data_IF_598853382010
#
_entry.id   IF_598853382010
#
_cell.length_a   1.000
_cell.length_b   1.000
_cell.length_c   1.000
_cell.angle_alpha   90.00
_cell.angle_beta   90.00
_cell.angle_gamma   90.00
#
_symmetry.space_group_name_H-M   'P 1'
#
loop_
_entity.id
_entity.type
_entity.pdbx_description
1 polymer ?
#
# COMPACT_ATOMS: atom_id res chain seq x y z
N UNK A 1 18.81 -6.83 -25.90
CA UNK A 1 18.83 -7.63 -26.71
C UNK A 1 17.00 -8.38 -26.24
N UNK A 2 16.00 -7.70 -27.37
CA UNK A 2 15.04 -8.28 -26.91
C UNK A 2 14.50 -9.92 -26.45
N UNK A 3 15.32 -10.88 -27.22
CA UNK A 3 15.16 -12.20 -26.31
C UNK A 3 15.85 -12.67 -25.83
N UNK A 4 16.83 -11.89 -25.07
CA UNK A 4 16.86 -11.84 -23.13
C UNK A 4 15.53 -11.90 -22.59
N UNK A 5 14.99 -10.51 -22.43
CA UNK A 5 13.92 -10.22 -21.86
C UNK A 5 12.51 -10.88 -22.16
N UNK A 6 12.16 -11.82 -23.44
CA UNK A 6 11.50 -12.92 -23.54
C UNK A 6 11.69 -13.82 -22.63
N UNK A 7 13.10 -14.57 -23.17
CA UNK A 7 13.31 -16.15 -22.43
C UNK A 7 13.10 -15.33 -21.05
N UNK A 8 13.38 -14.57 -20.25
CA UNK A 8 13.09 -14.17 -18.61
C UNK A 8 11.42 -14.56 -18.71
N UNK A 9 10.62 -13.92 -19.10
CA UNK A 9 9.36 -13.57 -19.18
C UNK A 9 8.83 -15.59 -19.25
N UNK A 10 9.28 -16.13 -20.14
CA UNK A 10 8.50 -17.52 -20.55
C UNK A 10 9.08 -18.34 -19.79
N UNK A 11 10.27 -18.41 -19.10
CA UNK A 11 11.10 -19.28 -17.52
C UNK A 11 10.15 -18.60 -16.82
N UNK A 12 9.35 -17.33 -16.29
CA UNK A 12 8.90 -17.02 -15.41
C UNK A 12 7.30 -17.90 -15.35
N UNK A 13 7.04 -17.70 -16.73
CA UNK A 13 5.14 -18.75 -17.11
C UNK A 13 5.96 -19.68 -16.49
N UNK A 14 7.35 -20.42 -16.81
CA UNK A 14 7.27 -21.77 -16.50
C UNK A 14 7.19 -22.19 -15.07
N UNK A 15 7.93 -21.27 -14.19
CA UNK A 15 8.00 -20.98 -12.82
C UNK A 15 6.57 -21.26 -11.88
N UNK A 16 5.71 -20.31 -12.35
CA UNK A 16 4.58 -19.95 -11.96
C UNK A 16 3.80 -21.41 -12.43
N UNK A 17 3.60 -21.65 -13.12
CA UNK A 17 2.98 -23.03 -13.83
C UNK A 17 3.49 -24.67 -12.79
N UNK A 18 5.14 -24.50 -12.52
CA UNK A 18 4.86 -25.60 -11.77
C UNK A 18 4.23 -25.49 -10.08
N UNK A 19 4.70 -23.78 -9.57
CA UNK A 19 3.54 -23.46 -8.48
C UNK A 19 2.51 -23.65 -7.92
N UNK A 20 1.86 -23.64 -9.44
CA UNK A 20 0.01 -23.90 -9.49
C UNK A 20 0.10 -25.20 -9.62
N UNK A 21 0.62 -26.01 -10.30
CA UNK A 21 0.74 -27.60 -10.26
C UNK A 21 -0.05 -28.38 -8.96
N UNK A 22 0.62 -28.40 -7.83
CA UNK A 22 0.02 -28.66 -6.31
C UNK A 22 -1.43 -28.08 -5.53
N UNK A 23 -1.68 -26.50 -6.15
CA UNK A 23 -2.86 -25.86 -5.53
C UNK A 23 -4.48 -26.45 -6.51
N UNK A 24 -3.83 -26.84 -7.66
CA UNK A 24 -4.66 -27.52 -8.98
C UNK A 24 -5.39 -28.18 -8.34
N UNK A 25 -4.08 -29.70 -8.24
CA UNK A 25 -4.39 -30.98 -8.11
C UNK A 25 -5.50 -30.87 -6.48
N UNK A 26 -5.45 -30.23 -5.58
CA UNK A 26 -6.09 -29.99 -4.10
C UNK A 26 -7.59 -29.80 -4.95
N UNK A 27 -7.60 -28.20 -5.54
CA UNK A 27 -8.77 -27.90 -6.08
C UNK A 27 -9.69 -28.97 -6.88
N UNK A 28 -9.10 -30.35 -7.83
CA UNK A 28 -9.12 -30.98 -8.35
C UNK A 28 -10.35 -31.86 -7.33
N UNK A 29 -9.68 -32.16 -6.40
CA UNK A 29 -9.94 -33.25 -5.37
C UNK A 29 -11.40 -32.85 -4.74
N UNK A 30 -12.04 -31.35 -4.76
CA UNK A 30 -13.16 -30.90 -4.39
C UNK A 30 -14.58 -30.58 -5.30
N UNK A 31 -14.49 -30.99 -6.37
CA UNK A 31 -15.05 -30.88 -7.95
C UNK A 31 -16.18 -31.62 -7.73
N UNK A 32 -16.96 -31.03 -8.06
CA UNK A 32 -18.31 -32.09 -8.27
C UNK A 32 -18.18 -32.90 -9.75
N UNK A 33 -18.90 -33.81 -10.38
CA UNK A 33 -18.86 -35.15 -10.85
C UNK A 33 -18.26 -34.57 -12.47
N UNK A 34 -19.73 -33.39 -12.50
CA UNK A 34 -20.06 -32.76 -13.74
C UNK A 34 -19.22 -31.68 -13.87
N UNK A 35 -18.45 -31.00 -13.63
CA UNK A 35 -17.52 -29.59 -13.39
C UNK A 35 -17.11 -29.08 -14.89
N UNK A 36 -17.10 -28.17 -14.63
CA UNK A 36 -16.27 -27.50 -15.95
C UNK A 36 -15.49 -26.46 -15.71
N UNK A 37 -14.53 -25.73 -16.80
CA UNK A 37 -13.74 -25.18 -16.12
C UNK A 37 -13.67 -23.79 -15.87
N UNK A 38 -15.14 -23.14 -15.53
CA UNK A 38 -15.36 -22.04 -15.02
C UNK A 38 -15.45 -22.52 -13.13
N UNK A 39 -16.00 -23.61 -12.95
CA UNK A 39 -16.07 -24.01 -11.72
C UNK A 39 -14.99 -24.59 -11.12
N UNK A 40 -13.85 -25.04 -11.80
CA UNK A 40 -12.54 -25.38 -11.61
C UNK A 40 -11.73 -23.57 -11.02
N UNK A 41 -11.85 -22.60 -12.05
CA UNK A 41 -11.08 -21.51 -12.00
C UNK A 41 -11.97 -20.65 -10.59
N UNK A 42 -13.35 -20.58 -10.27
CA UNK A 42 -13.97 -20.47 -9.05
C UNK A 42 -13.21 -20.69 -7.62
N UNK A 43 -13.35 -22.21 -7.71
CA UNK A 43 -12.81 -22.72 -6.44
C UNK A 43 -11.36 -22.47 -6.57
N UNK A 44 -10.55 -22.40 -7.50
CA UNK A 44 -9.23 -22.09 -7.41
C UNK A 44 -8.93 -20.40 -6.91
N UNK A 45 -9.96 -19.71 -7.27
CA UNK A 45 -10.23 -18.05 -6.92
C UNK A 45 -10.10 -18.31 -5.29
N UNK A 46 -11.45 -18.91 -4.76
CA UNK A 46 -11.82 -19.65 -3.37
C UNK A 46 -10.54 -19.60 -2.63
N UNK A 47 -9.78 -20.61 -2.52
CA UNK A 47 -9.07 -21.55 -2.09
C UNK A 47 -7.66 -20.94 -1.88
N UNK A 48 -7.24 -20.13 -3.61
CA UNK A 48 -5.87 -19.67 -3.61
C UNK A 48 -6.42 -18.42 -4.10
N UNK A 49 -6.54 -17.35 -2.94
CA UNK A 49 -6.96 -16.00 -3.77
C UNK A 49 -5.66 -15.24 -4.53
N UNK A 50 -4.51 -15.05 -3.34
CA UNK A 50 -3.25 -14.42 -3.85
C UNK A 50 -2.60 -14.76 -4.56
N UNK A 51 -2.83 -16.44 -4.60
CA UNK A 51 -1.84 -16.98 -6.21
C UNK A 51 -2.54 -16.42 -7.27
N UNK A 52 -4.17 -16.09 -7.12
CA UNK A 52 -4.68 -15.77 -8.23
C UNK A 52 -4.53 -14.06 -8.82
N UNK A 53 -4.54 -13.43 -7.70
CA UNK A 53 -4.12 -12.23 -7.80
C UNK A 53 -2.61 -11.81 -8.73
N UNK A 54 -1.60 -12.63 -7.92
CA UNK A 54 -0.22 -13.10 -8.57
C UNK A 54 -0.52 -13.15 -9.96
N UNK A 55 -1.11 -13.62 -10.71
CA UNK A 55 -1.55 -14.17 -12.30
C UNK A 55 -2.47 -12.76 -12.74
N UNK A 56 -3.38 -12.11 -11.87
CA UNK A 56 -3.92 -10.97 -12.81
C UNK A 56 -2.98 -9.88 -12.58
N UNK A 57 -1.80 -9.58 -11.64
CA UNK A 57 -1.04 -7.99 -11.64
C UNK A 57 0.11 -8.40 -12.59
N UNK A 58 0.33 -9.93 -12.89
CA UNK A 58 1.65 -10.11 -13.29
C UNK A 58 1.38 -9.89 -15.04
N UNK A 59 0.16 -10.35 -15.40
CA UNK A 59 -0.65 -10.06 -16.68
C UNK A 59 -0.42 -8.41 -17.30
N UNK A 60 -1.31 -7.99 -16.12
CA UNK A 60 -1.36 -6.34 -16.37
C UNK A 60 0.18 -6.13 -16.09
N UNK A 61 0.73 -6.13 -15.85
CA UNK A 61 2.37 -5.80 -15.64
C UNK A 61 3.15 -5.74 -16.99
N UNK A 62 2.85 -6.96 -17.59
CA UNK A 62 3.70 -7.35 -18.87
C UNK A 62 2.97 -6.35 -20.06
N UNK A 63 1.58 -6.16 -19.67
CA UNK A 63 0.64 -5.94 -20.88
C UNK A 63 1.03 -4.44 -20.96
N UNK A 64 1.38 -3.28 -20.24
CA UNK A 64 1.42 -2.31 -19.64
C UNK A 64 3.28 -2.12 -20.35
N UNK A 65 4.40 -2.75 -19.73
CA UNK A 65 5.20 -2.96 -20.24
C UNK A 65 4.97 -3.37 -21.92
N UNK A 66 4.17 -3.76 -22.84
CA UNK A 66 3.92 -3.68 -23.82
C UNK A 66 3.09 -2.87 -24.67
N UNK A 67 2.32 -2.36 -24.04
CA UNK A 67 2.02 -1.28 -24.30
C UNK A 67 3.01 0.34 -24.51
N UNK A 68 3.84 0.41 -23.49
CA UNK A 68 5.20 1.05 -23.44
C UNK A 68 5.90 1.11 -24.54
N UNK A 69 6.03 -0.19 -24.84
CA UNK A 69 6.39 -0.48 -25.97
C UNK A 69 6.12 -0.26 -27.31
N UNK A 70 5.03 0.02 -27.51
CA UNK A 70 4.31 0.68 -28.92
C UNK A 70 4.48 2.02 -28.50
N UNK A 71 4.13 2.47 -27.60
CA UNK A 71 4.01 3.79 -27.55
C UNK A 71 5.34 4.81 -27.76
N UNK A 72 6.65 3.70 -27.53
CA UNK A 72 7.92 4.80 -28.32
C UNK A 72 8.29 3.94 -29.83
N UNK A 73 7.13 3.49 -30.23
CA UNK A 73 7.69 3.14 -31.32
C UNK A 73 8.10 1.59 -31.60
N UNK A 74 8.17 0.45 -30.68
CA UNK A 74 8.67 -0.67 -30.55
C UNK A 74 7.57 -1.29 -30.55
N UNK A 75 8.17 -2.72 -31.42
CA UNK A 75 6.82 -3.96 -31.38
C UNK A 75 6.54 -4.56 -29.70
N UNK A 76 5.94 -5.17 -29.28
CA UNK A 76 5.33 -5.73 -28.36
C UNK A 76 6.14 -6.84 -28.47
N UNK A 77 6.44 -7.50 -27.09
CA UNK A 77 7.62 -7.98 -26.91
C UNK A 77 6.79 -9.39 -25.83
N UNK A 78 6.02 -9.43 -25.08
CA UNK A 78 5.64 -10.22 -24.45
C UNK A 78 4.49 -11.32 -24.53
N UNK A 79 3.44 -10.11 -25.11
CA UNK A 79 2.11 -10.65 -25.47
C UNK A 79 1.76 -11.39 -24.46
N UNK A 80 1.41 -11.03 -23.56
CA UNK A 80 0.56 -11.69 -22.36
C UNK A 80 -0.73 -12.23 -22.69
N UNK A 81 -1.07 -13.81 -22.37
CA UNK A 81 -2.70 -13.79 -22.25
C UNK A 81 -3.11 -13.12 -21.07
N UNK A 82 -4.50 -13.15 -21.54
CA UNK A 82 -5.77 -12.61 -20.40
C UNK A 82 -5.27 -13.79 -18.66
N UNK A 83 -5.23 -13.27 -17.69
CA UNK A 83 -5.63 -14.07 -16.60
C UNK A 83 -6.11 -15.23 -16.66
N UNK A 84 -6.98 -15.49 -16.89
CA UNK A 84 -8.14 -16.81 -17.57
C UNK A 84 -7.61 -17.38 -18.41
N UNK A 85 -7.12 -16.97 -19.80
CA UNK A 85 -6.46 -17.89 -20.49
C UNK A 85 -5.18 -18.12 -20.06
N UNK A 86 -4.10 -17.50 -18.99
CA UNK A 86 -3.18 -18.02 -18.90
C UNK A 86 -3.53 -19.51 -17.50
N UNK A 87 -4.49 -19.05 -16.90
CA UNK A 87 -4.75 -19.94 -16.16
C UNK A 87 -5.51 -21.56 -17.18
N UNK A 88 -6.58 -21.56 -18.10
CA UNK A 88 -7.08 -22.52 -18.60
C UNK A 88 -5.94 -23.10 -20.16
N UNK A 89 -4.72 -22.22 -20.01
CA UNK A 89 -3.28 -22.90 -21.09
C UNK A 89 -2.41 -23.53 -20.00
N UNK A 90 -2.72 -23.48 -18.74
CA UNK A 90 -2.31 -24.48 -17.86
C UNK A 90 -2.00 -25.77 -18.14
N UNK A 91 -0.98 -26.69 -18.44
CA UNK A 91 -1.23 -27.65 -18.65
C UNK A 91 -1.70 -29.21 -17.53
N UNK A 92 -1.57 -28.78 -16.09
CA UNK A 92 -2.67 -29.29 -15.28
C UNK A 92 -4.03 -29.24 -15.67
N UNK A 93 -4.06 -27.92 -15.64
CA UNK A 93 -5.84 -27.69 -16.10
C UNK A 93 -6.08 -28.10 -17.10
N UNK A 94 -5.73 -27.90 -18.05
CA UNK A 94 -6.31 -28.99 -19.36
C UNK A 94 -6.19 -30.56 -19.48
N UNK A 95 -5.14 -31.21 -18.48
CA UNK A 95 -5.16 -32.54 -17.66
C UNK A 95 -6.42 -32.67 -16.84
N UNK A 96 -6.43 -31.72 -16.07
CA UNK A 96 -8.08 -31.56 -15.20
C UNK A 96 -9.31 -32.13 -15.86
N UNK A 97 -9.47 -31.00 -17.16
CA UNK A 97 -10.69 -30.60 -17.84
C UNK A 97 -10.73 -31.62 -19.25
N UNK A 98 -9.43 -32.94 -19.13
CA UNK A 98 -9.65 -33.87 -19.79
C UNK A 98 -10.60 -35.09 -19.77
N UNK A 99 -11.15 -35.52 -20.74
CA UNK A 99 -12.46 -36.26 -20.78
C UNK A 99 -12.16 -37.91 -19.69
N UNK A 100 -10.72 -38.32 -19.94
CA UNK A 100 -10.10 -39.90 -19.08
C UNK A 100 -10.28 -39.11 -17.77
N UNK A 101 -9.93 -37.82 -17.30
CA UNK A 101 -9.89 -37.08 -16.13
C UNK A 101 -11.19 -37.09 -15.30
N UNK A 102 -12.03 -36.50 -16.06
CA UNK A 102 -13.53 -36.30 -15.39
C UNK A 102 -14.12 -37.22 -15.27
N UNK A 103 -14.43 -38.43 -16.04
CA UNK A 103 -14.84 -39.71 -16.38
C UNK A 103 -14.67 -40.57 -15.04
N UNK A 104 -12.93 -40.69 -14.92
CA UNK A 104 -12.13 -40.99 -13.65
C UNK A 104 -12.58 -40.76 -12.78
N UNK A 105 -12.92 -39.45 -12.29
CA UNK A 105 -13.10 -38.22 -11.08
C UNK A 105 -14.60 -38.41 -11.03
N UNK A 106 -15.72 -38.63 -11.98
CA UNK A 106 -16.80 -39.09 -11.87
C UNK A 106 -17.18 -40.40 -11.32
N UNK A 107 -16.57 -41.64 -11.40
CA UNK A 107 -16.77 -42.97 -11.32
C UNK A 107 -16.00 -42.70 -9.75
N UNK A 108 -15.00 -42.17 -9.23
CA UNK A 108 -14.65 -42.44 -7.61
C UNK A 108 -15.68 -41.35 -7.04
N UNK A 109 -16.06 -40.41 -7.64
CA UNK A 109 -16.76 -39.55 -7.10
C UNK A 109 -17.48 -40.28 -5.53
N UNK A 110 -17.80 -39.64 -4.25
CA UNK A 110 -18.22 -40.44 -3.35
C UNK A 110 -18.75 -38.23 -2.19
N UNK A 111 -19.68 -38.03 -2.27
CA UNK A 111 -20.24 -36.87 -1.28
C UNK A 111 -19.67 -36.52 -0.30
N UNK A 112 -19.75 -37.80 0.40
CA UNK A 112 -19.45 -37.65 2.14
C UNK A 112 -17.80 -37.34 2.05
N UNK A 113 -16.41 -38.20 1.52
CA UNK A 113 -15.57 -38.11 1.29
C UNK A 113 -15.07 -36.99 0.87
N UNK A 114 -16.04 -36.36 -0.58
CA UNK A 114 -15.64 -35.14 -0.99
C UNK A 114 -16.02 -34.29 -0.07
N UNK A 115 -17.02 -33.78 0.83
CA UNK A 115 -17.52 -32.84 1.95
C UNK A 115 -16.38 -32.82 3.08
N UNK A 116 -15.76 -34.34 3.14
CA UNK A 116 -14.60 -34.13 4.18
C UNK A 116 -13.23 -33.53 3.98
N UNK A 117 -13.35 -33.95 2.87
CA UNK A 117 -12.10 -33.04 2.07
C UNK A 117 -12.14 -31.66 1.92
N UNK A 118 -12.81 -31.02 1.50
CA UNK A 118 -13.77 -29.59 1.72
C UNK A 118 -13.67 -29.27 2.61
N UNK A 119 -14.34 -29.62 3.87
CA UNK A 119 -14.18 -28.98 5.06
C UNK A 119 -12.56 -28.85 5.58
N UNK A 120 -11.69 -30.03 5.64
CA UNK A 120 -10.28 -30.25 5.78
C UNK A 120 -9.48 -28.59 5.22
N UNK A 121 -9.70 -28.44 3.38
CA UNK A 121 -9.45 -27.72 2.76
C UNK A 121 -9.42 -26.30 3.50
N UNK A 122 -11.38 -25.71 3.21
CA UNK A 122 -11.45 -24.75 4.04
C UNK A 122 -11.04 -24.00 5.54
N UNK A 123 -11.04 -25.26 6.32
CA UNK A 123 -10.26 -25.16 7.56
C UNK A 123 -8.65 -24.60 7.19
N UNK A 124 -7.82 -25.42 6.03
CA UNK A 124 -6.86 -24.60 5.92
C UNK A 124 -6.21 -23.34 5.52
N UNK A 125 -7.13 -23.42 4.25
CA UNK A 125 -6.83 -22.75 3.67
C UNK A 125 -7.51 -21.04 4.09
N UNK A 126 -8.71 -21.48 4.65
CA UNK A 126 -9.05 -19.67 5.92
C UNK A 126 -8.13 -19.36 6.34
N UNK A 127 -7.42 -20.34 7.19
CA UNK A 127 -6.30 -19.53 8.19
C UNK A 127 -5.03 -19.25 7.64
N UNK A 128 -4.99 -19.82 6.15
CA UNK A 128 -3.23 -19.12 5.68
C UNK A 128 -3.95 -17.92 4.97
N UNK A 129 -5.38 -17.84 4.65
CA UNK A 129 -5.50 -16.89 3.66
C UNK A 129 -5.35 -15.12 4.70
N UNK A 130 -6.23 -15.54 6.16
CA UNK A 130 -6.51 -14.40 7.25
C UNK A 130 -5.18 -14.30 7.54
N UNK A 131 -4.04 -15.14 7.69
CA UNK A 131 -2.72 -14.61 8.09
C UNK A 131 -2.07 -13.80 7.13
N UNK A 132 -2.06 -14.19 5.80
CA UNK A 132 -1.43 -13.21 4.88
C UNK A 132 -2.49 -11.88 4.79
N UNK A 133 -3.81 -11.64 4.45
CA UNK A 133 -4.47 -10.34 4.96
C UNK A 133 -3.72 -9.99 5.97
N UNK A 134 -3.69 -10.24 7.13
CA UNK A 134 -3.51 -9.52 8.76
C UNK A 134 -1.92 -9.47 8.46
N UNK A 135 -1.10 -10.08 7.51
CA UNK A 135 0.18 -9.34 7.59
C UNK A 135 0.23 -8.08 6.06
N UNK A 136 -0.50 -8.10 5.25
CA UNK A 136 -0.70 -7.36 4.44
C UNK A 136 -1.37 -6.11 5.16
N UNK A 137 -2.57 -5.94 5.87
CA UNK A 137 -2.76 -4.88 7.21
C UNK A 137 -2.21 -4.75 7.75
N UNK A 138 -0.99 -4.86 8.37
CA UNK A 138 -0.42 -4.62 9.27
C UNK A 138 0.75 -3.55 8.82
N UNK A 139 1.46 -3.99 7.63
CA UNK A 139 2.33 -3.16 6.85
C UNK A 139 1.15 -1.82 6.66
N UNK A 140 -0.29 -2.00 5.93
CA UNK A 140 -0.76 -0.25 5.53
C UNK A 140 -1.63 0.30 7.11
N UNK A 141 -1.34 -0.29 8.06
CA UNK A 141 -1.99 0.15 9.14
C UNK A 141 -1.14 1.73 9.37
N UNK A 142 0.21 1.04 9.16
CA UNK A 142 1.27 2.87 9.08
C UNK A 142 0.83 3.81 7.45
N UNK A 143 0.01 2.97 6.44
CA UNK A 143 0.30 4.03 5.23
C UNK A 143 -1.13 4.94 5.47
N UNK A 144 -1.63 6.00 4.21
CA UNK A 144 -2.62 6.10 3.81
C UNK A 144 -3.45 5.57 2.14
N UNK A 145 -4.49 5.53 2.57
CA UNK A 145 -5.00 5.01 1.36
C UNK A 145 -5.65 5.97 -0.12
N UNK A 146 -4.55 6.93 -0.29
CA UNK A 146 -5.25 8.27 -1.09
C UNK A 146 -3.85 8.39 -1.62
N UNK A 147 -4.15 9.23 -2.93
CA UNK A 147 -3.58 10.08 -4.01
C UNK A 147 -2.85 11.18 -2.82
N UNK A 148 -1.75 11.97 -2.40
CA UNK A 148 -1.79 12.87 -1.87
C UNK A 148 -1.55 13.77 -2.60
N UNK A 149 -1.46 15.24 -2.50
CA UNK A 149 -1.66 16.64 -3.36
C UNK A 149 -0.61 16.86 -3.83
N UNK A 150 0.75 16.35 -3.39
CA UNK A 150 2.45 16.76 -3.68
C UNK A 150 2.65 14.94 -4.12
N UNK A 151 1.66 14.00 -5.05
CA UNK A 151 2.61 12.59 -5.28
C UNK A 151 3.73 12.94 -6.75
N UNK A 152 2.86 14.15 -7.39
CA UNK A 152 3.63 14.90 -9.06
C UNK A 152 4.99 15.34 -8.16
N UNK A 153 4.64 16.28 -7.05
CA UNK A 153 6.69 16.39 -6.84
C UNK A 153 7.09 15.79 -6.60
N UNK A 154 6.63 14.71 -5.87
CA UNK A 154 7.70 13.66 -5.52
C UNK A 154 8.68 12.88 -6.55
N UNK A 155 7.58 12.68 -7.30
CA UNK A 155 7.99 12.33 -8.72
C UNK A 155 8.85 12.46 -9.72
N UNK A 156 8.13 13.93 -9.51
CA UNK A 156 9.23 15.11 -10.42
C UNK A 156 11.03 15.37 -9.65
N UNK A 157 11.01 15.37 -8.65
CA UNK A 157 12.18 15.45 -7.73
C UNK A 157 13.08 14.26 -8.28
N UNK A 158 12.01 13.26 -8.00
CA UNK A 158 12.83 11.90 -8.55
C UNK A 158 13.96 11.83 -9.16
N UNK A 159 13.30 12.52 -10.11
CA UNK A 159 13.83 12.78 -11.74
C UNK A 159 14.84 13.88 -12.08
N UNK A 160 14.93 14.66 -10.97
CA UNK A 160 15.93 15.70 -11.19
C UNK A 160 17.47 15.27 -11.49
N UNK A 161 17.49 15.81 -11.87
CA UNK A 161 19.81 15.69 -12.45
C UNK A 161 19.86 15.92 -11.47
N UNK A 162 20.87 15.09 -10.61
CA UNK A 162 21.52 15.67 -9.74
C UNK A 162 21.41 15.40 -8.64
N UNK A 163 19.88 14.84 -8.40
CA UNK A 163 19.22 14.41 -6.95
C UNK A 163 20.68 13.05 -6.44
N UNK A 164 21.11 13.08 -5.43
CA UNK A 164 21.79 12.61 -4.09
C UNK A 164 21.21 11.15 -3.72
N UNK A 165 21.57 10.04 -3.64
CA UNK A 165 21.18 8.94 -3.12
C UNK A 165 20.36 9.21 -1.92
N UNK A 166 20.78 9.97 -1.14
CA UNK A 166 20.14 10.61 0.34
C UNK A 166 18.33 10.71 -0.12
N UNK A 167 18.63 11.75 -1.08
CA UNK A 167 17.33 12.51 -1.51
C UNK A 167 16.29 11.59 -2.39
N UNK A 168 16.87 10.17 -3.17
CA UNK A 168 15.83 9.34 -3.27
C UNK A 168 15.90 8.52 -2.50
N UNK A 169 15.89 8.31 -1.59
CA UNK A 169 15.66 7.74 -0.10
C UNK A 169 14.37 8.43 0.10
N UNK A 170 14.88 9.34 0.56
CA UNK A 170 13.77 10.22 1.39
C UNK A 170 12.17 9.91 0.69
N UNK A 171 12.49 10.51 -0.80
CA UNK A 171 11.24 10.53 -1.94
C UNK A 171 10.94 8.93 -1.71
N UNK A 172 11.09 7.76 -2.02
CA UNK A 172 11.20 6.36 -1.20
C UNK A 172 10.38 6.06 -0.25
N UNK A 173 10.83 6.90 1.21
CA UNK A 173 10.32 6.93 1.90
C UNK A 173 8.98 7.31 2.19
N UNK A 174 9.29 8.65 1.98
CA UNK A 174 7.94 9.80 1.92
C UNK A 174 6.72 8.70 0.84
N UNK A 175 7.01 8.93 -0.04
CA UNK A 175 6.36 7.94 -1.13
C UNK A 175 5.82 6.29 -0.66
N UNK A 176 6.27 5.85 0.38
CA UNK A 176 6.21 4.20 0.57
C UNK A 176 5.10 4.86 2.25
N UNK A 177 4.87 6.01 2.38
CA UNK A 177 3.28 6.06 3.31
C UNK A 177 2.24 6.39 2.68
N UNK A 178 2.02 6.13 1.24
CA UNK A 178 0.85 6.05 0.48
C UNK A 178 0.70 4.94 -0.52
N UNK A 179 -0.75 4.66 -0.57
CA UNK A 179 -1.09 3.57 -1.35
C UNK A 179 -2.10 4.34 -2.21
N UNK A 180 -1.96 4.91 -3.57
CA UNK A 180 -2.16 4.98 -4.69
C UNK A 180 -1.85 4.47 -6.08
N UNK A 181 -2.49 4.31 -7.28
CA UNK A 181 -2.16 4.06 -8.50
C UNK A 181 -0.57 4.79 -9.02
N UNK A 182 -0.43 5.81 -8.39
CA UNK A 182 0.92 6.40 -8.87
C UNK A 182 1.33 6.04 -7.89
N UNK A 183 1.36 5.99 -6.84
CA UNK A 183 2.43 5.24 -5.67
C UNK A 183 3.22 3.87 -6.14
N UNK A 184 1.87 3.13 -6.30
CA UNK A 184 2.44 1.69 -6.81
C UNK A 184 3.22 1.28 -8.33
N UNK A 185 2.86 2.66 -9.32
CA UNK A 185 3.34 2.76 -10.38
C UNK A 185 5.00 3.18 -10.31
N UNK A 186 4.87 4.15 -9.34
CA UNK A 186 6.02 4.52 -9.43
C UNK A 186 7.32 3.26 -8.52
N UNK A 187 6.83 2.93 -7.73
CA UNK A 187 7.73 1.47 -7.41
C UNK A 187 8.14 0.45 -8.26
N UNK A 188 6.93 -0.20 -9.29
CA UNK A 188 7.25 -0.42 -10.17
C UNK A 188 8.08 -0.14 -10.88
N UNK A 189 8.50 1.36 -11.16
CA UNK A 189 9.36 1.80 -12.18
C UNK A 189 10.67 2.02 -11.78
N UNK A 190 10.95 2.04 -10.22
CA UNK A 190 11.81 2.20 -9.69
C UNK A 190 12.55 0.51 -9.50
N UNK A 191 11.48 -0.50 -9.28
CA UNK A 191 11.92 -1.84 -9.31
C UNK A 191 13.03 -2.50 -10.59
N UNK A 192 11.96 -1.89 -11.62
CA UNK A 192 12.42 -2.56 -13.11
C UNK A 192 13.93 -1.83 -13.47
N UNK A 193 13.72 -0.12 -13.39
CA UNK A 193 15.24 0.79 -14.03
C UNK A 193 16.20 1.02 -13.36
N UNK A 194 15.82 1.40 -11.86
CA UNK A 194 16.96 1.96 -11.13
C UNK A 194 18.26 0.89 -10.55
N UNK A 195 19.48 1.42 -11.45
CA UNK A 195 20.37 0.93 -10.78
C UNK A 195 21.28 0.69 -9.30
N UNK A 196 20.59 1.42 -8.77
CA UNK A 196 21.36 1.49 -7.16
C UNK A 196 20.43 0.60 -6.68
N UNK A 197 21.36 -0.72 -5.83
CA UNK A 197 20.99 -1.76 -5.32
C UNK A 197 19.82 -1.76 -4.30
N UNK A 198 20.18 -0.69 -3.25
CA UNK A 198 19.44 -0.45 -1.77
C UNK A 198 17.81 0.12 -1.93
N UNK A 199 17.99 1.28 -3.41
CA UNK A 199 16.47 1.72 -3.59
C UNK A 199 15.87 0.62 -4.48
N UNK A 200 16.72 -0.02 -5.26
CA UNK A 200 15.68 -1.05 -6.22
C UNK A 200 15.31 -2.15 -4.67
N UNK A 201 16.23 -2.14 -4.16
CA UNK A 201 15.37 -3.18 -2.75
C UNK A 201 14.60 -2.98 -1.69
N UNK A 202 14.53 -1.55 -2.07
CA UNK A 202 13.19 -0.71 -0.60
C UNK A 202 11.97 -0.78 -1.67
N UNK A 203 12.05 -0.47 -3.55
CA UNK A 203 11.07 -0.31 -3.91
C UNK A 203 10.22 -2.31 -4.36
N UNK A 204 11.66 -3.40 -4.01
CA UNK A 204 10.74 -4.46 -4.21
C UNK A 204 10.07 -4.50 -2.78
N UNK A 205 10.62 -4.82 -1.35
CA UNK A 205 10.15 -5.14 -0.22
C UNK A 205 8.75 -4.59 -0.27
N UNK A 206 8.80 -3.04 -0.39
CA UNK A 206 7.42 -1.87 -0.58
C UNK A 206 5.84 -2.86 -0.89
N UNK A 207 6.76 -3.08 -2.51
CA UNK A 207 5.36 -3.67 -2.91
C UNK A 207 5.42 -5.31 -2.50
N UNK A 208 6.66 -5.84 -2.22
CA UNK A 208 6.17 -7.41 -2.09
C UNK A 208 5.25 -7.60 -0.39
N UNK A 209 5.66 -6.31 0.05
CA UNK A 209 5.00 -6.34 1.71
C UNK A 209 3.83 -6.03 1.49
N UNK A 210 3.27 -5.25 0.53
CA UNK A 210 1.90 -4.97 0.11
C UNK A 210 1.17 -5.69 -0.51
N UNK A 211 1.72 -6.99 -0.60
CA UNK A 211 1.01 -8.17 -1.28
C UNK A 211 1.36 -8.02 -3.28
N UNK A 212 1.48 -6.56 -3.61
CA UNK A 212 1.78 -6.94 -4.83
C UNK A 212 2.71 -7.37 -5.82
N UNK A 213 2.82 -8.01 -6.78
CA UNK A 213 3.68 -9.27 -7.83
C UNK A 213 4.82 -7.93 -8.10
N UNK A 214 6.01 -8.49 -7.57
CA UNK A 214 7.25 -8.43 -7.86
C UNK A 214 8.15 -9.28 -7.82
N UNK A 215 9.24 -8.81 -9.22
CA UNK A 215 10.55 -9.34 -9.02
C UNK A 215 11.24 -8.76 -8.83
N UNK A 216 12.75 -9.08 -7.86
CA UNK A 216 13.35 -9.27 -7.90
C UNK A 216 14.92 -8.90 -8.70
N UNK A 217 15.36 -7.90 -9.80
CA UNK A 217 16.07 -7.70 -10.55
C UNK A 217 17.43 -8.20 -9.84
N UNK A 218 17.65 -9.26 -10.78
CA UNK A 218 19.58 -9.85 -11.14
C UNK A 218 20.73 -8.24 -10.98
N UNK A 219 21.32 -8.19 -9.36
CA UNK A 219 22.30 -7.20 -9.37
C UNK A 219 23.28 -7.31 -11.28
N UNK A 220 23.31 -5.75 -11.40
CA UNK A 220 24.14 -6.03 -12.33
C UNK A 220 25.72 -6.39 -12.55
N UNK A 221 25.90 -6.72 -13.64
CA UNK A 221 27.50 -7.12 -13.96
C UNK A 221 28.06 -6.25 -14.54
N UNK A 222 29.59 -6.16 -14.33
CA UNK A 222 30.69 -5.27 -14.66
C UNK A 222 30.88 -4.55 -13.85
N UNK A 223 31.87 -3.40 -14.32
CA UNK A 223 32.22 -2.15 -13.13
C UNK A 223 31.25 -1.39 -13.28
N UNK A 224 30.85 -1.17 -11.76
CA UNK A 224 29.53 -0.34 -11.13
C UNK A 224 30.65 1.02 -11.23
N UNK A 225 29.70 1.94 -10.85
CA UNK A 225 29.74 3.47 -10.85
C UNK A 225 29.48 3.41 -9.26
N UNK A 226 29.82 5.02 -8.16
CA UNK A 226 29.43 5.15 -7.23
C UNK A 226 27.96 4.92 -7.18
N UNK A 227 27.61 5.86 -7.70
CA UNK A 227 25.59 6.11 -7.52
C UNK A 227 25.53 4.86 -7.93
N UNK A 228 25.95 3.52 -8.15
CA UNK A 228 24.93 2.07 -8.22
C UNK A 228 25.39 1.55 -7.44
N UNK A 229 26.36 1.87 -6.27
CA UNK A 229 26.65 0.60 -4.87
C UNK A 229 26.60 2.02 -3.34
N UNK A 230 26.40 3.33 -3.94
CA UNK A 230 26.33 4.40 -2.58
C UNK A 230 24.76 3.71 -1.72
N UNK A 231 25.17 4.02 -0.63
CA UNK A 231 24.01 3.82 -0.18
C UNK A 231 24.18 4.90 1.08
N UNK A 232 22.68 4.88 1.54
CA UNK A 232 22.28 6.02 2.94
C UNK A 232 21.46 5.47 4.32
N UNK A 233 21.52 5.74 5.00
CA UNK A 233 21.00 5.07 6.00
C UNK A 233 20.28 6.54 6.99
N UNK A 234 18.42 6.53 6.51
CA UNK A 234 17.79 7.23 6.87
C UNK A 234 17.22 7.76 7.94
N UNK A 235 18.62 7.91 8.95
CA UNK A 235 18.33 8.09 10.50
C UNK A 235 18.56 9.80 10.29
N UNK A 236 17.30 10.29 10.51
CA UNK A 236 16.75 11.97 10.98
C UNK A 236 16.54 12.26 12.14
N UNK A 237 16.48 13.73 12.18
CA UNK A 237 16.22 14.51 13.76
C UNK A 237 15.70 15.12 13.49
N UNK A 238 14.68 15.86 14.53
CA UNK A 238 13.71 16.76 13.95
C UNK A 238 14.15 18.31 13.74
N UNK A 239 15.61 18.53 14.21
CA UNK A 239 16.34 19.57 13.23
C UNK A 239 16.50 19.50 12.27
N UNK A 240 16.52 18.49 11.45
CA UNK A 240 16.90 18.15 9.95
C UNK A 240 15.48 18.50 8.89
N UNK A 241 14.71 18.11 10.21
CA UNK A 241 13.36 18.27 9.47
C UNK A 241 12.80 19.47 9.04
N UNK A 242 13.03 20.49 10.09
CA UNK A 242 12.82 21.80 10.45
C UNK A 242 13.59 22.63 9.51
N UNK A 243 15.38 22.44 9.10
CA UNK A 243 15.70 22.67 7.87
C UNK A 243 15.45 22.61 6.85
N UNK A 244 14.75 21.47 6.40
CA UNK A 244 14.37 20.92 5.20
C UNK A 244 13.08 21.70 4.86
N UNK A 245 12.39 22.11 5.81
CA UNK A 245 10.82 22.56 6.10
C UNK A 245 11.36 24.08 5.38
N UNK A 246 12.61 24.90 6.10
CA UNK A 246 13.14 26.29 5.59
C UNK A 246 13.49 26.37 4.08
N UNK A 247 13.88 25.31 3.46
CA UNK A 247 14.44 24.85 2.49
C UNK A 247 13.47 24.59 1.37
N UNK A 248 13.72 24.91 -0.11
CA UNK A 248 13.27 24.27 -1.00
C UNK A 248 13.48 23.07 -1.61
N UNK A 249 12.96 22.12 -0.44
CA UNK A 249 12.81 20.82 -0.56
C UNK A 249 11.43 19.99 -0.39
N UNK A 250 11.50 18.85 -0.59
CA UNK A 250 10.21 17.93 -0.70
C UNK A 250 9.84 18.17 0.33
N UNK A 251 9.96 17.91 1.48
CA UNK A 251 9.13 18.75 2.90
C UNK A 251 8.35 20.12 3.15
N UNK A 252 9.06 21.32 2.41
CA UNK A 252 8.51 21.98 2.37
C UNK A 252 7.12 22.19 1.42
N UNK A 253 7.33 21.13 0.30
CA UNK A 253 6.28 21.34 -0.75
C UNK A 253 4.95 20.31 -0.35
N UNK A 254 4.89 19.79 0.75
CA UNK A 254 3.98 19.01 1.10
C UNK A 254 2.52 19.70 1.38
N UNK A 255 1.41 19.02 1.44
CA UNK A 255 0.12 19.52 1.60
C UNK A 255 -0.64 18.61 1.99
N UNK A 256 -1.81 18.83 3.25
CA UNK A 256 -2.62 17.94 3.31
C UNK A 256 -3.89 18.36 3.17
N UNK A 257 -4.49 17.73 3.48
CA UNK A 257 -6.11 18.39 3.60
C UNK A 257 -6.56 18.39 4.76
N UNK A 258 -6.33 17.61 5.79
CA UNK A 258 -6.43 17.62 7.47
C UNK A 258 -5.45 17.43 8.12
N UNK A 259 -4.94 18.09 9.53
CA UNK A 259 -4.38 18.30 9.94
C UNK A 259 -5.31 17.39 11.32
N UNK A 260 -4.67 16.33 12.22
CA UNK A 260 -5.72 15.70 12.84
C UNK A 260 -5.27 16.22 14.10
N UNK A 261 -5.53 16.94 15.14
CA UNK A 261 -4.88 16.83 16.60
C UNK A 261 -5.75 15.77 17.56
N UNK A 262 -4.56 15.54 18.02
CA UNK A 262 -5.37 14.40 19.25
C UNK A 262 -4.30 13.59 19.98
N UNK A 263 -4.59 13.10 20.86
CA UNK A 263 -3.95 12.11 21.93
C UNK A 263 -3.38 10.97 21.67
N UNK A 264 -2.04 10.83 21.58
CA UNK A 264 -1.53 9.24 21.22
C UNK A 264 -2.25 8.43 21.90
N UNK A 265 -3.04 7.90 22.95
CA UNK A 265 -3.17 7.01 22.71
C UNK A 265 -4.53 6.14 22.61
N UNK A 266 -4.90 7.61 21.79
CA UNK A 266 -6.63 7.34 20.51
C UNK A 266 -5.66 6.83 19.70
N UNK A 267 -4.57 6.23 19.03
CA UNK A 267 -4.26 5.26 17.98
C UNK A 267 -5.18 4.81 16.91
N UNK A 268 -5.71 4.46 17.86
CA UNK A 268 -6.97 2.70 17.38
C UNK A 268 -8.06 4.19 16.78
N UNK A 269 -8.36 5.03 17.39
CA UNK A 269 -9.58 5.82 17.03
C UNK A 269 -8.93 7.13 15.89
N UNK A 270 -7.52 7.46 15.70
CA UNK A 270 -7.24 8.45 14.72
C UNK A 270 -7.08 7.36 13.71
N UNK A 271 -6.22 5.85 13.60
CA UNK A 271 -6.24 5.25 12.30
C UNK A 271 -7.75 4.99 11.13
N UNK A 272 -9.06 4.92 12.50
CA UNK A 272 -10.57 5.27 11.61
C UNK A 272 -11.02 6.11 11.17
N UNK A 273 -10.02 7.31 11.86
CA UNK A 273 -10.68 8.20 10.94
C UNK A 273 -9.90 8.80 10.11
N UNK A 274 -9.09 8.56 9.97
CA UNK A 274 -7.79 8.91 8.62
C UNK A 274 -8.09 7.62 7.56
N UNK A 275 -8.54 6.44 7.52
CA UNK A 275 -8.94 5.62 7.16
C UNK A 275 -10.47 6.34 6.29
N UNK A 276 -11.57 6.30 6.71
CA UNK A 276 -12.79 7.39 6.41
C UNK A 276 -12.50 8.75 5.80
N UNK A 277 -11.22 9.64 6.43
CA UNK A 277 -10.74 10.79 5.28
C UNK A 277 -10.36 10.25 4.38
N UNK A 278 -9.66 9.42 4.09
CA UNK A 278 -8.84 8.83 3.05
C UNK A 278 -9.85 8.94 1.82
N UNK A 279 -11.16 7.85 2.23
CA UNK A 279 -12.01 6.97 1.57
C UNK A 279 -12.76 8.32 0.87
N UNK A 280 -12.62 9.38 1.20
CA UNK A 280 -13.51 10.68 0.60
C UNK A 280 -12.25 11.75 -0.02
N UNK A 281 -10.83 10.96 -0.63
CA UNK A 281 -10.04 11.40 -1.09
C UNK A 281 -9.12 12.68 -0.26
N UNK A 282 -9.11 12.77 1.38
CA UNK A 282 -8.39 13.65 1.68
C UNK A 282 -7.03 13.32 2.51
N UNK A 283 -6.12 14.02 2.00
CA UNK A 283 -4.92 13.13 2.58
C UNK A 283 -4.96 13.92 4.24
N UNK A 284 -4.39 13.03 5.12
CA UNK A 284 -4.25 13.33 6.31
C UNK A 284 -2.94 13.83 7.05
N UNK A 285 -2.69 14.51 7.80
CA UNK A 285 -1.13 14.81 8.70
C UNK A 285 -1.38 14.01 9.89
N UNK A 286 -0.54 13.24 10.18
CA UNK A 286 -0.67 12.91 11.86
C UNK A 286 1.15 12.84 12.18
N UNK A 287 1.40 13.39 12.83
CA UNK A 287 3.33 13.53 13.36
C UNK A 287 3.24 11.93 13.17
N UNK A 288 3.29 11.09 13.88
CA UNK A 288 3.30 9.57 14.19
C UNK A 288 3.09 8.65 12.97
N UNK A 289 2.43 9.30 12.01
CA UNK A 289 2.25 8.55 10.60
C UNK A 289 2.99 9.29 9.20
N UNK A 290 3.34 10.60 9.45
CA UNK A 290 3.07 11.34 8.14
C UNK A 290 5.17 11.89 8.47
N UNK A 291 5.34 11.88 9.35
CA UNK A 291 6.74 12.09 10.11
C UNK A 291 7.55 11.22 11.17
N UNK A 292 7.21 10.11 11.46
CA UNK A 292 7.86 8.95 12.21
C UNK A 292 9.93 9.05 12.02
N UNK A 293 9.57 9.49 10.54
CA UNK A 293 10.99 9.20 10.27
C UNK A 293 12.13 10.01 10.94
N UNK A 294 11.32 11.32 11.20
CA UNK A 294 12.22 12.61 11.72
C UNK A 294 11.56 12.77 13.51
N UNK A 295 10.16 12.53 13.36
CA UNK A 295 10.25 12.94 14.93
C UNK A 295 9.86 11.60 15.96
N UNK A 296 10.84 11.35 16.22
CA UNK A 296 11.16 10.72 17.38
C UNK A 296 10.70 10.79 18.70
N UNK A 297 9.99 9.96 19.23
CA UNK A 297 9.48 10.47 20.84
C UNK A 297 10.84 11.08 21.55
N UNK A 298 11.95 10.21 21.34
CA UNK A 298 13.13 10.39 21.87
C UNK A 298 14.38 11.96 22.15
N UNK A 299 13.38 12.48 20.72
CA UNK A 299 14.02 13.68 20.33
C UNK A 299 13.19 14.52 20.23
N UNK A 300 12.31 14.62 20.89
CA UNK A 300 10.83 15.95 21.61
C UNK A 300 12.07 17.21 21.44
N UNK A 301 12.24 18.06 20.78
CA UNK A 301 12.44 19.70 21.11
C UNK A 301 11.69 20.99 20.58
N UNK A 302 11.99 21.65 20.78
CA UNK A 302 11.61 23.08 20.04
C UNK A 302 11.52 23.26 18.43
N UNK A 303 12.16 21.97 17.88
CA UNK A 303 11.98 21.91 16.95
C UNK A 303 10.91 21.20 16.46
N UNK A 304 10.52 20.64 17.27
CA UNK A 304 9.24 19.48 17.19
C UNK A 304 8.21 20.54 16.92
N UNK A 305 7.81 21.57 18.08
CA UNK A 305 6.96 22.56 17.31
C UNK A 305 6.86 23.35 16.71
N UNK A 306 8.33 24.13 16.39
CA UNK A 306 8.02 24.68 15.06
C UNK A 306 7.98 24.03 13.67
N UNK A 307 8.09 22.14 13.60
CA UNK A 307 7.65 21.44 12.46
C UNK A 307 6.05 21.36 12.56
N UNK A 308 5.60 21.19 13.82
CA UNK A 308 4.18 21.25 13.87
C UNK A 308 3.48 22.32 13.80
N UNK A 309 4.26 23.29 13.99
CA UNK A 309 3.31 24.70 13.38
C UNK A 309 3.50 25.03 11.73
N UNK A 310 4.84 24.66 11.14
CA UNK A 310 5.04 24.56 9.92
C UNK A 310 3.59 23.52 8.97
N UNK A 311 3.67 22.22 9.72
CA UNK A 311 2.61 21.36 9.20
C UNK A 311 0.92 22.12 9.01
N UNK A 312 1.13 22.52 9.98
CA UNK A 312 -0.40 23.07 10.55
C UNK A 312 -0.40 24.26 9.28
N UNK A 313 0.07 24.86 8.70
CA UNK A 313 0.35 26.00 7.48
C UNK A 313 0.15 25.23 6.38
N UNK A 314 0.66 23.99 6.34
CA UNK A 314 0.63 22.74 5.30
C UNK A 314 -0.79 22.39 5.51
N UNK A 315 -1.50 22.47 6.18
CA UNK A 315 -2.57 21.69 5.80
C UNK A 315 -3.95 22.15 6.10
N UNK A 316 -5.09 22.05 5.25
CA UNK A 316 -6.06 23.15 4.98
C UNK A 316 -7.01 23.24 6.36
N UNK A 317 -7.14 22.42 7.12
CA UNK A 317 -7.90 22.41 7.91
C UNK A 317 -7.26 21.63 9.37
N UNK A 318 -7.64 22.20 10.28
CA UNK A 318 -7.48 21.26 11.33
C UNK A 318 -8.88 20.52 12.24
N UNK A 319 -8.66 18.94 12.30
CA UNK A 319 -9.49 17.97 13.07
C UNK A 319 -9.47 17.83 14.29
N UNK A 320 -10.01 18.46 15.52
CA UNK A 320 -9.90 17.95 17.06
C UNK A 320 -10.29 17.12 17.28
N UNK A 321 -9.79 15.35 17.60
CA UNK A 321 -10.28 14.57 18.35
C UNK A 321 -10.81 14.78 19.96
N UNK A 322 -12.23 15.21 20.30
CA UNK A 322 -12.38 15.44 21.76
C UNK A 322 -13.21 14.05 22.24
N UNK A 323 -11.44 13.04 22.75
CA UNK A 323 -11.66 12.18 23.75
C UNK A 323 -11.59 12.17 25.50
N UNK A 324 -11.82 11.04 26.03
CA UNK A 324 -11.95 11.47 27.45
C UNK A 324 -10.27 11.32 27.84
N UNK A 325 -9.13 10.89 26.85
CA UNK A 325 -7.80 11.08 26.61
C UNK A 325 -7.75 12.39 26.62
N UNK A 326 -7.61 13.41 25.82
CA UNK A 326 -7.99 14.69 25.16
C UNK A 326 -8.22 16.05 26.45
N UNK A 327 -8.84 15.33 27.09
CA UNK A 327 -9.66 16.90 28.20
C UNK A 327 -9.52 15.49 29.61
N UNK A 328 -8.65 16.76 29.95
CA UNK A 328 -9.31 16.71 31.93
C UNK A 328 -9.72 17.91 32.38
N UNK A 329 -10.63 17.87 33.45
CA UNK A 329 -11.30 18.71 33.87
C UNK A 329 -12.24 19.69 33.03
N UNK A 330 -12.29 19.43 31.80
CA UNK A 330 -13.33 20.03 30.87
C UNK A 330 -11.88 21.12 30.42
N UNK A 331 -10.64 20.57 30.59
CA UNK A 331 -10.13 21.29 29.71
C UNK A 331 -9.16 20.54 28.55
N UNK A 332 -8.20 21.31 28.18
CA UNK A 332 -6.90 20.00 27.42
C UNK A 332 -6.17 20.01 27.82
N UNK A 333 -5.95 18.59 28.25
CA UNK A 333 -4.78 17.96 28.87
C UNK A 333 -3.59 17.97 28.57
N UNK A 334 -3.21 18.26 26.94
CA UNK A 334 -2.11 18.18 26.20
C UNK A 334 -1.59 19.30 25.86
N UNK A 335 0.08 19.96 26.08
CA UNK A 335 0.33 20.86 25.89
C UNK A 335 0.06 20.83 24.18
N UNK A 336 0.74 19.98 23.63
CA UNK A 336 0.69 19.92 22.16
C UNK A 336 -0.36 20.13 21.10
N UNK A 337 -1.83 19.59 21.83
CA UNK A 337 -2.82 19.83 21.33
C UNK A 337 -3.57 21.48 21.47
N UNK A 338 -2.87 22.19 22.52
CA UNK A 338 -3.26 23.08 23.13
C UNK A 338 -2.99 24.04 22.29
N UNK A 339 -1.46 24.00 22.02
CA UNK A 339 -0.30 24.68 21.07
C UNK A 339 -1.23 24.31 19.41
N UNK A 340 -1.45 23.49 19.09
CA UNK A 340 -1.90 23.12 17.57
C UNK A 340 -3.17 23.80 17.76
N UNK A 341 -4.17 24.01 18.37
CA UNK A 341 -5.35 24.53 18.24
C UNK A 341 -5.34 26.11 18.14
N UNK A 342 -4.32 26.50 19.34
CA UNK A 342 -4.05 27.99 19.38
C UNK A 342 -3.24 28.79 17.90
N UNK A 343 -2.49 27.86 17.65
CA UNK A 343 -1.53 28.28 16.46
C UNK A 343 -3.15 27.74 15.07
N UNK A 344 -3.26 27.03 14.79
CA UNK A 344 -4.62 27.36 13.95
C UNK A 344 -5.50 28.38 13.62
N UNK A 345 -6.12 29.23 15.06
CA UNK A 345 -6.69 29.92 15.69
C UNK A 345 -6.04 31.42 14.98
N UNK A 346 -4.53 31.36 14.93
CA UNK A 346 -3.88 32.50 14.97
C UNK A 346 -3.65 32.50 13.29
N UNK A 347 -3.67 31.21 12.52
CA UNK A 347 -3.94 31.17 11.40
C UNK A 347 -5.12 31.47 10.54
N UNK A 348 -6.38 31.80 11.49
CA UNK A 348 -7.93 31.82 10.70
C UNK A 348 -8.20 31.10 10.28
N UNK A 349 -7.86 29.51 10.15
CA UNK A 349 -8.20 28.13 9.56
C UNK A 349 -9.50 27.75 10.52
N UNK A 350 -10.10 26.72 9.75
CA UNK A 350 -11.50 26.40 9.86
C UNK A 350 -10.88 24.76 11.23
N UNK A 351 -11.31 25.11 12.11
CA UNK A 351 -11.17 23.75 13.35
C UNK A 351 -12.80 23.22 13.30
N UNK A 352 -12.40 21.51 13.01
CA UNK A 352 -13.24 20.82 12.98
C UNK A 352 -13.39 20.28 14.68
N UNK A 353 -14.55 19.26 14.58
CA UNK A 353 -14.64 18.83 16.40
C UNK A 353 -15.33 17.43 15.89
N UNK A 354 -14.88 16.52 16.23
CA UNK A 354 -15.44 14.81 16.68
C UNK A 354 -15.58 14.79 17.96
N UNK A 355 -16.57 15.14 18.23
CA UNK A 355 -16.76 15.05 19.88
C UNK A 355 -17.31 13.51 20.29
N UNK A 356 -16.54 12.58 21.28
CA UNK A 356 -16.49 11.38 21.45
C UNK A 356 -17.38 11.71 22.86
N UNK A 357 -16.95 12.25 23.64
CA UNK A 357 -17.43 12.45 25.50
C UNK A 357 -19.18 13.03 25.15
N UNK A 358 -19.52 13.75 24.25
CA UNK A 358 -21.11 14.29 23.72
C UNK A 358 -21.72 14.86 25.17
N UNK A 359 -20.99 15.55 25.89
CA UNK A 359 -21.19 15.77 27.28
C UNK A 359 -21.91 17.30 26.96
N UNK A 360 -22.27 17.35 25.91
CA UNK A 360 -22.95 18.77 25.49
C UNK A 360 -22.19 19.93 26.08
N UNK A 361 -21.00 20.30 26.01
CA UNK A 361 -19.98 21.35 26.14
C UNK A 361 -19.51 22.26 25.05
N UNK A 362 -20.38 23.54 25.19
CA UNK A 362 -19.99 24.38 23.65
C UNK A 362 -18.55 25.01 23.13
N UNK A 363 -17.79 24.28 22.32
CA UNK A 363 -16.81 24.93 21.80
C UNK A 363 -16.47 25.63 21.46
N UNK A 364 -15.76 26.26 20.76
CA UNK A 364 -15.92 27.31 19.54
C UNK A 364 -15.28 26.30 18.15
N UNK A 365 -16.08 25.53 17.99
CA UNK A 365 -15.04 24.49 16.76
C UNK A 365 -16.34 23.97 16.14
N UNK A 366 -16.19 23.69 14.71
CA UNK A 366 -17.67 23.29 14.18
C UNK A 366 -17.57 21.83 14.16
N UNK A 367 -18.85 21.54 14.89
CA UNK A 367 -18.62 19.69 15.46
C UNK A 367 -19.40 19.31 14.55
N UNK A 368 -18.53 18.04 13.71
CA UNK A 368 -19.22 17.24 12.72
C UNK A 368 -19.67 16.21 12.98
N UNK A 369 -21.06 15.52 12.02
CA UNK A 369 -21.05 14.25 12.53
C UNK A 369 -20.84 13.07 12.06
N UNK A 370 -20.64 12.21 13.11
CA UNK A 370 -20.07 10.96 12.48
C UNK A 370 -20.75 9.49 12.88
N UNK A 371 -19.84 8.31 11.98
CA UNK A 371 -20.81 6.98 12.62
C UNK A 371 -19.64 6.30 12.02
N UNK A 372 -18.85 6.13 12.95
CA UNK A 372 -17.19 5.43 12.55
C UNK A 372 -17.80 3.73 12.74
N UNK A 373 -18.62 3.23 12.97
CA UNK A 373 -18.63 1.79 12.48
C UNK A 373 -19.54 1.59 11.21
N UNK A 374 -20.48 2.67 10.83
CA UNK A 374 -20.81 3.02 9.38
C UNK A 374 -19.62 3.37 8.12
N UNK A 375 -18.71 3.54 8.90
CA UNK A 375 -17.18 4.78 8.45
C UNK A 375 -17.78 5.81 7.81
N UNK A 376 -18.46 6.34 8.27
CA UNK A 376 -19.16 7.76 8.07
C UNK A 376 -18.51 9.41 8.51
N UNK A 377 -18.12 10.06 8.35
CA UNK A 377 -17.70 11.32 8.63
C UNK A 377 -18.32 12.17 7.67
N UNK A 378 -19.34 13.47 8.38
CA UNK A 378 -19.67 14.65 7.28
C UNK A 378 -18.91 15.65 7.28
N UNK A 379 -17.99 15.34 6.63
CA UNK A 379 -16.90 16.26 5.57
C UNK A 379 -18.06 16.97 4.49
N UNK A 380 -18.85 17.66 5.27
CA UNK A 380 -19.13 18.75 3.88
C UNK A 380 -17.61 19.41 2.91
N UNK A 381 -17.97 19.40 1.86
CA UNK A 381 -16.63 20.16 1.21
C UNK A 381 -16.76 21.79 1.44
#
# INVERSE_FOLDING_TARGET
MPGVTKRKYDGETMRINKKLKRPLYIVAQILPPNYNAKVLLDNFKEFYPFEWEEIVERCNHYLEKDKFLQEVGKKERYRPPTPEKFFYENSVVKNIMSKNFIEKHSAEYDDEKRNEILNELKAKRSRKIESKKNQIQEVQESMQNVEPYYVDVLISAYHQKGITTEGKIEILTEMGKFICDKSIEFFHKINDAERNNQIRNIAFEHLQKNGHYVKLRQKFKGKQKSYMVDTFNFDMTPKDLAKRLEMDSIQNKKRFGVFVSHRFLDAKIVREVVKILNAQGLSCYCDWLSDDDFLKRSLVSSYTEEVLKKRLEQSDTLLFLRTENSMKDNKIDSPWIQLELDHCSVLGKKIYCLDFINDGTSLPFTFLEFDLDKGLIDWSR
#
